data_IF_894885420405
#
_entry.id   IF_894885420405
#
_cell.length_a   1.000
_cell.length_b   1.000
_cell.length_c   1.000
_cell.angle_alpha   90.00
_cell.angle_beta   90.00
_cell.angle_gamma   90.00
#
_symmetry.space_group_name_H-M   'P 1'
#
loop_
_entity.id
_entity.type
_entity.pdbx_description
1 polymer ?
#
# COMPACT_ATOMS: atom_id res chain seq x y z
N UNK A 1 21.12 -23.62 4.85
CA UNK A 1 21.88 -22.90 4.13
C UNK A 1 22.18 -23.06 2.83
N UNK A 2 21.36 -22.69 1.82
CA UNK A 2 22.02 -22.09 0.65
C UNK A 2 23.64 -22.67 0.23
N UNK A 3 24.00 -23.50 -0.49
CA UNK A 3 25.27 -23.55 -1.01
C UNK A 3 25.70 -22.63 -1.54
N UNK A 4 26.88 -21.61 -1.17
CA UNK A 4 26.62 -20.59 -1.91
C UNK A 4 27.53 -20.60 -3.17
N UNK A 5 28.77 -21.88 -2.97
CA UNK A 5 29.73 -22.08 -4.21
C UNK A 5 28.79 -22.60 -5.37
N UNK A 6 27.63 -23.15 -5.60
CA UNK A 6 26.88 -24.19 -6.32
C UNK A 6 25.89 -22.96 -6.97
N UNK A 7 25.61 -21.65 -6.00
CA UNK A 7 24.78 -20.54 -6.13
C UNK A 7 25.72 -20.05 -7.30
N UNK A 8 26.81 -19.40 -6.70
CA UNK A 8 27.95 -18.63 -7.57
C UNK A 8 28.19 -19.09 -9.05
N UNK A 9 28.52 -20.59 -8.67
CA UNK A 9 28.70 -21.62 -10.33
C UNK A 9 28.04 -21.37 -10.98
N UNK A 10 26.41 -21.89 -10.54
CA UNK A 10 25.01 -21.85 -11.41
C UNK A 10 25.03 -20.64 -12.24
N UNK A 11 25.18 -18.72 -11.49
CA UNK A 11 24.84 -17.73 -11.68
C UNK A 11 26.19 -17.45 -13.25
N UNK A 12 27.47 -18.23 -13.02
CA UNK A 12 28.48 -18.09 -13.76
C UNK A 12 28.00 -19.03 -15.26
N UNK A 13 27.78 -20.06 -15.14
CA UNK A 13 27.13 -20.54 -16.20
C UNK A 13 26.24 -20.09 -17.22
N UNK A 14 25.24 -19.38 -16.23
CA UNK A 14 24.38 -18.44 -16.56
C UNK A 14 24.62 -17.11 -17.11
N UNK A 15 25.64 -16.48 -16.59
CA UNK A 15 25.97 -15.03 -17.77
C UNK A 15 26.66 -15.23 -18.40
N UNK A 16 27.61 -16.45 -18.82
CA UNK A 16 28.16 -17.24 -20.23
C UNK A 16 27.26 -17.04 -20.95
N UNK A 17 25.92 -17.99 -20.82
CA UNK A 17 24.95 -18.49 -21.92
C UNK A 17 24.33 -17.15 -22.00
N UNK A 18 24.22 -16.21 -21.59
CA UNK A 18 23.28 -14.72 -21.49
C UNK A 18 24.15 -13.90 -22.67
N UNK A 19 25.64 -13.87 -22.18
CA UNK A 19 26.34 -12.85 -23.48
C UNK A 19 26.49 -13.61 -24.60
N UNK A 20 26.20 -15.09 -24.71
CA UNK A 20 26.18 -15.51 -26.22
C UNK A 20 24.90 -14.93 -27.36
N UNK A 21 23.98 -14.22 -26.24
CA UNK A 21 23.06 -13.58 -27.03
C UNK A 21 23.70 -12.17 -27.17
N UNK A 22 24.50 -11.94 -26.66
CA UNK A 22 24.76 -10.13 -26.30
C UNK A 22 23.79 -9.53 -25.41
N UNK A 23 23.35 -10.16 -24.40
CA UNK A 23 23.11 -9.71 -23.15
C UNK A 23 23.45 -9.46 -21.52
N UNK A 24 23.62 -8.47 -21.25
CA UNK A 24 24.56 -8.39 -19.94
C UNK A 24 23.61 -8.14 -18.51
N UNK A 25 24.01 -9.32 -18.24
CA UNK A 25 23.31 -9.77 -16.96
C UNK A 25 23.96 -9.06 -15.37
N UNK A 26 24.96 -8.72 -15.59
CA UNK A 26 25.06 -7.65 -14.23
C UNK A 26 24.74 -6.55 -14.66
N UNK A 27 24.46 -5.97 -15.53
CA UNK A 27 23.82 -4.50 -15.93
C UNK A 27 22.59 -4.72 -15.68
N UNK A 28 21.75 -5.94 -16.12
CA UNK A 28 20.41 -6.21 -15.79
C UNK A 28 20.17 -6.07 -14.52
N UNK A 29 20.82 -6.80 -13.44
CA UNK A 29 20.99 -7.07 -12.02
C UNK A 29 20.50 -5.31 -11.51
N UNK A 30 21.86 -4.48 -12.01
CA UNK A 30 21.91 -3.39 -11.52
C UNK A 30 20.59 -2.36 -11.70
N UNK A 31 20.10 -2.44 -12.99
CA UNK A 31 18.72 -1.78 -13.56
C UNK A 31 17.93 -2.64 -12.67
N UNK A 32 17.74 -3.97 -12.18
CA UNK A 32 16.48 -4.57 -11.68
C UNK A 32 16.87 -4.02 -10.17
N UNK A 33 18.01 -4.03 -9.39
CA UNK A 33 18.17 -3.61 -7.89
C UNK A 33 17.30 -1.73 -8.23
N UNK A 34 17.12 -1.16 -9.42
CA UNK A 34 16.72 0.33 -9.18
C UNK A 34 15.18 0.60 -9.35
N UNK A 35 14.66 -1.33 -9.48
CA UNK A 35 13.23 -0.70 -10.02
C UNK A 35 12.84 -0.88 -8.78
N UNK A 36 11.40 -0.30 -8.15
CA UNK A 36 11.04 -0.13 -6.65
C UNK A 36 9.58 -0.49 -7.08
N UNK A 37 8.96 -1.42 -6.37
CA UNK A 37 7.64 -1.98 -6.36
C UNK A 37 6.92 -1.73 -4.71
N UNK A 38 5.69 -0.71 -5.39
CA UNK A 38 4.67 -0.42 -3.75
C UNK A 38 3.71 -2.14 -3.57
N UNK A 39 4.27 -2.41 -2.64
CA UNK A 39 3.41 -3.34 -2.02
C UNK A 39 2.39 -2.70 -1.87
N UNK A 40 0.96 -3.41 -1.53
CA UNK A 40 0.06 -3.35 -0.68
C UNK A 40 -0.50 -3.79 0.03
N UNK A 41 -0.61 -2.63 1.14
CA UNK A 41 -0.94 -3.07 2.80
C UNK A 41 -2.23 -4.04 2.96
N UNK A 42 -3.27 -3.90 2.02
CA UNK A 42 -4.51 -4.18 2.64
C UNK A 42 -4.62 -6.02 2.27
N UNK A 43 -3.06 -6.37 2.14
CA UNK A 43 -3.18 -8.15 2.25
C UNK A 43 -2.80 -8.38 3.65
N UNK A 44 -2.29 -7.85 4.13
CA UNK A 44 -2.29 -8.45 5.64
C UNK A 44 -2.95 -8.29 6.55
N UNK A 45 -4.27 -8.14 6.31
CA UNK A 45 -5.41 -7.79 6.67
C UNK A 45 -6.43 -8.22 6.57
N UNK A 46 -6.69 -8.74 4.80
CA UNK A 46 -7.92 -8.80 4.36
C UNK A 46 -8.60 -7.48 3.87
N UNK A 47 -8.17 -6.43 3.76
CA UNK A 47 -8.83 -5.13 3.12
C UNK A 47 -9.95 -4.70 4.40
N UNK A 48 -9.50 -5.43 5.66
CA UNK A 48 -9.75 -4.77 7.05
C UNK A 48 -9.82 -3.47 7.38
N UNK A 49 -8.63 -2.64 7.35
CA UNK A 49 -8.31 -1.62 7.85
C UNK A 49 -8.35 -1.17 9.32
N UNK A 50 -8.33 0.56 10.23
CA UNK A 50 -8.37 0.53 11.26
C UNK A 50 -8.99 1.37 11.58
N UNK A 51 -10.36 1.94 10.68
CA UNK A 51 -11.17 2.82 11.09
C UNK A 51 -12.43 2.39 11.57
N UNK A 52 -12.84 2.75 12.51
CA UNK A 52 -14.16 2.27 13.78
C UNK A 52 -15.30 2.26 13.12
N UNK A 53 -15.78 1.48 13.10
CA UNK A 53 -17.08 0.90 12.97
C UNK A 53 -17.53 0.45 11.16
N UNK A 54 -16.01 0.71 10.27
CA UNK A 54 -15.96 0.51 8.97
C UNK A 54 -14.78 -0.64 8.44
N UNK A 55 -15.19 -1.43 7.87
CA UNK A 55 -13.90 -2.80 7.61
C UNK A 55 -14.38 -4.01 6.60
N UNK A 56 -13.51 -4.53 6.16
CA UNK A 56 -13.45 -5.24 5.33
C UNK A 56 -13.60 -5.15 3.98
N UNK A 57 -13.51 -6.36 2.84
CA UNK A 57 -13.87 -5.99 1.48
C UNK A 57 -15.48 -5.48 0.81
N UNK A 58 -15.33 -4.56 0.16
CA UNK A 58 -16.70 -4.30 -0.01
C UNK A 58 -16.34 -3.46 -1.79
N UNK A 59 -17.59 -2.78 -2.12
CA UNK A 59 -17.48 -2.12 -3.38
C UNK A 59 -17.39 -3.45 -4.15
N UNK A 60 -17.35 -4.98 -4.18
CA UNK A 60 -17.69 -5.49 -5.50
C UNK A 60 -16.74 -6.49 -5.31
N UNK A 61 -15.27 -6.40 -4.50
CA UNK A 61 -14.05 -6.83 -4.07
C UNK A 61 -14.21 -7.45 -2.68
N UNK A 62 -13.87 -8.49 -2.45
CA UNK A 62 -13.58 -9.71 -1.52
C UNK A 62 -12.13 -10.38 -1.18
N UNK A 63 -11.89 -10.69 -0.27
CA UNK A 63 -10.41 -11.59 0.18
C UNK A 63 -11.40 -13.25 0.72
N UNK A 64 -10.73 -14.12 0.18
CA UNK A 64 -11.23 -15.13 -0.05
C UNK A 64 -10.58 -16.53 1.10
N UNK A 65 -10.76 -16.98 2.00
CA UNK A 65 -10.03 -17.99 2.61
C UNK A 65 -10.22 -17.54 3.88
N UNK A 66 -9.55 -18.40 4.38
CA UNK A 66 -9.71 -18.57 6.21
C UNK A 66 -8.40 -19.16 6.76
N UNK A 67 -7.70 -18.41 6.65
CA UNK A 67 -6.18 -18.76 6.83
C UNK A 67 -5.88 -17.76 7.83
N UNK A 68 -5.14 -18.59 8.73
CA UNK A 68 -5.15 -17.97 10.54
C UNK A 68 -3.82 -17.24 10.31
N UNK A 69 -3.72 -16.07 10.94
CA UNK A 69 -2.78 -14.93 11.05
C UNK A 69 -2.93 -13.84 10.66
N UNK A 70 -3.51 -13.03 10.08
CA UNK A 70 -3.52 -12.00 9.68
C UNK A 70 -3.75 -11.22 10.64
N UNK A 71 -2.99 -9.64 10.27
CA UNK A 71 -2.90 -8.45 11.00
C UNK A 71 -4.57 -8.19 11.50
N UNK A 72 -4.37 -7.38 12.97
CA UNK A 72 -5.35 -7.29 13.68
C UNK A 72 -4.90 -5.49 13.86
N UNK A 73 -3.54 -5.06 14.46
CA UNK A 73 -3.67 -3.67 14.61
C UNK A 73 -2.39 -3.12 13.50
N UNK A 74 -1.77 -2.37 13.65
CA UNK A 74 -1.29 -1.42 12.68
C UNK A 74 0.23 -1.57 12.90
N UNK A 75 0.57 -2.21 14.45
CA UNK A 75 2.00 -2.59 15.25
C UNK A 75 2.19 -4.15 14.08
N UNK A 76 1.42 -5.12 14.43
CA UNK A 76 1.38 -6.60 13.63
C UNK A 76 1.01 -6.24 12.16
N UNK A 77 0.81 -5.83 11.43
CA UNK A 77 0.81 -5.04 10.05
C UNK A 77 2.15 -4.85 9.87
N UNK A 78 2.70 -3.72 10.89
CA UNK A 78 4.29 -3.36 10.72
C UNK A 78 5.43 -4.44 10.27
N UNK A 79 5.35 -4.90 11.72
CA UNK A 79 5.75 -6.48 11.84
C UNK A 79 5.99 -7.33 10.70
N UNK A 80 4.54 -7.47 10.18
CA UNK A 80 4.24 -8.17 9.26
C UNK A 80 5.08 -7.99 7.41
N UNK A 81 4.98 -6.73 7.03
CA UNK A 81 5.47 -6.08 6.34
C UNK A 81 7.34 -5.74 6.30
N UNK A 82 7.53 -5.80 7.86
CA UNK A 82 9.02 -5.73 7.84
C UNK A 82 9.75 -6.78 7.48
N UNK A 83 8.77 -8.39 8.18
CA UNK A 83 9.20 -9.52 7.34
C UNK A 83 9.11 -9.60 6.16
N UNK A 84 8.49 -9.17 5.47
CA UNK A 84 8.40 -9.12 3.99
C UNK A 84 9.60 -8.49 3.00
N UNK A 85 9.56 -7.31 4.03
CA UNK A 85 10.91 -6.54 3.09
C UNK A 85 11.96 -7.14 3.16
N UNK A 86 12.22 -7.75 4.59
CA UNK A 86 13.51 -8.36 4.59
C UNK A 86 13.72 -10.04 3.80
N UNK A 87 12.75 -10.45 3.06
CA UNK A 87 12.44 -11.66 2.66
C UNK A 87 12.91 -10.83 0.72
N UNK A 88 12.57 -9.64 0.19
CA UNK A 88 12.29 -9.26 -0.69
C UNK A 88 12.99 -8.16 -1.29
N UNK A 89 14.28 -8.49 -2.27
CA UNK A 89 15.39 -8.07 -2.33
C UNK A 89 15.54 -6.14 -2.90
N UNK A 90 15.90 -5.40 -2.81
CA UNK A 90 15.62 -4.24 -3.06
C UNK A 90 15.27 -3.12 -2.35
N UNK A 91 15.00 -1.75 -2.65
CA UNK A 91 14.19 -1.06 -2.02
C UNK A 91 12.95 -0.62 -2.55
N UNK A 92 11.88 -0.85 -1.45
CA UNK A 92 10.21 -1.08 -2.01
C UNK A 92 10.09 0.20 -1.58
N UNK A 93 8.17 -0.05 -2.08
CA UNK A 93 7.40 1.26 -1.12
C UNK A 93 6.05 0.22 -0.53
N UNK A 94 5.20 0.97 0.44
CA UNK A 94 4.11 0.52 0.54
C UNK A 94 2.74 1.68 -0.14
N UNK A 95 1.94 0.68 -1.11
CA UNK A 95 0.27 1.21 -0.67
C UNK A 95 -0.61 1.31 -0.41
N UNK A 96 -0.41 2.29 0.93
CA UNK A 96 -1.47 2.86 2.12
C UNK A 96 -2.78 2.86 1.48
N UNK A 97 -3.92 2.49 2.20
CA UNK A 97 -5.22 3.67 1.74
C UNK A 97 -5.89 4.05 3.11
N UNK A 98 -6.65 4.73 2.48
CA UNK A 98 -7.14 5.96 3.69
C UNK A 98 -8.04 5.40 4.77
N UNK A 99 -8.41 4.16 4.89
CA UNK A 99 -9.26 3.01 6.02
C UNK A 99 -8.17 2.88 6.70
N UNK A 100 -6.50 3.01 6.59
CA UNK A 100 -5.53 2.33 7.59
C UNK A 100 -4.78 3.75 8.16
N UNK A 101 -5.61 4.96 8.44
CA UNK A 101 -5.04 5.49 9.08
C UNK A 101 -5.05 4.90 10.75
N UNK A 102 -4.33 5.85 11.39
CA UNK A 102 -3.88 6.26 12.71
C UNK A 102 -4.80 7.01 13.77
N UNK A 103 -5.79 6.47 13.97
CA UNK A 103 -6.96 7.22 14.55
C UNK A 103 -6.89 7.34 16.22
N UNK A 104 -6.26 6.65 16.73
CA UNK A 104 -6.32 6.59 18.09
C UNK A 104 -7.10 6.31 19.25
N UNK A 105 -8.03 5.36 18.24
CA UNK A 105 -9.06 4.76 18.65
C UNK A 105 -10.29 5.87 18.83
N UNK A 106 -10.02 7.00 18.45
CA UNK A 106 -11.29 8.25 18.07
C UNK A 106 -11.90 7.87 16.50
N UNK A 107 -13.08 8.20 16.60
CA UNK A 107 -13.97 8.35 15.24
C UNK A 107 -13.46 9.60 14.41
N UNK A 108 -12.95 9.41 13.05
CA UNK A 108 -12.43 10.18 12.33
C UNK A 108 -13.48 9.73 11.09
N UNK A 109 -14.62 10.52 10.30
CA UNK A 109 -14.83 10.22 9.45
C UNK A 109 -14.05 10.58 8.12
N UNK A 110 -14.23 9.93 7.42
CA UNK A 110 -13.35 9.94 5.34
C UNK A 110 -12.94 11.51 4.76
N UNK A 111 -14.36 12.05 5.21
CA UNK A 111 -14.02 13.69 4.91
C UNK A 111 -13.33 14.67 5.48
N UNK A 112 -12.78 14.18 6.70
CA UNK A 112 -12.21 14.75 8.11
C UNK A 112 -10.93 14.26 8.59
N UNK A 113 -10.26 13.25 7.53
CA UNK A 113 -8.92 12.59 7.69
C UNK A 113 -7.98 13.48 7.34
N UNK A 114 -6.88 13.86 8.22
CA UNK A 114 -5.81 14.70 7.46
C UNK A 114 -4.52 14.00 7.65
N UNK A 115 -3.13 14.56 7.95
CA UNK A 115 -1.98 14.18 7.60
C UNK A 115 -1.80 13.90 8.57
N UNK A 116 -2.06 14.24 9.99
CA UNK A 116 -1.40 13.59 11.56
C UNK A 116 -1.75 12.27 11.65
N UNK A 117 -3.33 11.93 10.93
CA UNK A 117 -3.45 10.10 11.17
C UNK A 117 -2.90 9.56 10.21
N UNK A 118 -1.74 9.89 9.73
CA UNK A 118 -0.59 9.32 8.76
C UNK A 118 0.69 8.94 8.82
N UNK A 119 1.27 10.35 10.49
CA UNK A 119 2.02 10.39 10.85
C UNK A 119 3.39 9.27 11.42
N UNK A 120 2.50 7.83 12.02
CA UNK A 120 3.02 7.24 12.29
C UNK A 120 3.72 6.01 11.15
N UNK A 121 2.64 6.05 9.95
CA UNK A 121 3.24 5.55 8.39
C UNK A 121 4.26 6.26 8.09
N UNK A 122 4.21 7.45 8.03
CA UNK A 122 5.58 8.14 7.54
C UNK A 122 6.48 8.12 8.28
N UNK A 123 6.67 8.25 9.48
CA UNK A 123 8.01 7.62 10.70
C UNK A 123 8.38 6.59 10.49
N UNK A 124 7.98 5.76 10.32
CA UNK A 124 7.95 4.47 10.28
C UNK A 124 8.59 4.08 8.92
N UNK A 125 8.06 4.65 7.93
CA UNK A 125 8.54 4.33 6.44
C UNK A 125 9.58 5.04 6.71
N UNK A 126 9.95 6.01 6.86
CA UNK A 126 11.73 7.04 6.99
C UNK A 126 12.49 5.89 8.27
N UNK A 127 11.84 5.05 9.20
CA UNK A 127 13.26 4.48 9.86
C UNK A 127 13.18 3.11 9.09
N UNK A 128 12.46 2.17 8.09
CA UNK A 128 13.10 1.51 7.95
C UNK A 128 13.51 1.82 5.90
N UNK A 129 13.39 3.02 5.56
CA UNK A 129 14.19 3.72 4.33
C UNK A 129 13.27 3.36 2.91
N UNK A 130 11.96 3.72 3.22
CA UNK A 130 11.16 2.84 2.29
C UNK A 130 10.01 4.15 1.54
N UNK A 131 9.19 4.13 0.27
CA UNK A 131 8.40 5.20 0.04
C UNK A 131 7.16 4.82 0.39
N UNK A 132 6.12 5.86 0.75
CA UNK A 132 4.68 5.51 0.29
C UNK A 132 4.16 5.98 -0.30
N UNK A 133 3.51 5.26 -1.22
CA UNK A 133 1.71 5.34 -1.98
C UNK A 133 0.11 5.72 -1.06
N UNK A 134 -0.17 6.07 -2.01
CA UNK A 134 -1.62 6.24 -0.97
C UNK A 134 -3.26 6.07 -2.23
N UNK A 135 -4.09 5.30 -1.25
CA UNK A 135 -5.49 5.00 -1.86
C UNK A 135 -6.34 5.87 -1.35
N UNK A 136 -7.33 6.43 -2.02
CA UNK A 136 -8.58 7.24 -1.07
C UNK A 136 -9.74 5.77 -1.08
N UNK A 137 -10.72 5.68 -0.16
CA UNK A 137 -11.20 4.35 0.84
C UNK A 137 -12.76 4.60 0.18
N UNK A 138 -13.16 4.43 -1.55
CA UNK A 138 -14.61 4.28 -1.44
C UNK A 138 -15.75 3.51 -1.21
N UNK A 139 -15.10 2.60 -0.52
CA UNK A 139 -16.05 1.45 -0.76
C UNK A 139 -15.80 1.01 1.35
N UNK A 140 -16.83 0.04 1.77
CA UNK A 140 -16.87 0.07 3.05
C UNK A 140 -17.27 0.65 3.77
N UNK A 141 -18.28 1.55 3.04
CA UNK A 141 -18.91 2.54 4.04
C UNK A 141 -20.55 3.10 3.95
N UNK A 142 -20.83 3.62 4.55
CA UNK A 142 -22.44 3.63 4.68
C UNK A 142 -23.17 4.16 3.74
N UNK A 143 -22.06 5.48 3.55
CA UNK A 143 -22.50 6.35 2.16
C UNK A 143 -21.76 5.79 1.10
N UNK A 144 -21.64 4.42 0.53
CA UNK A 144 -21.42 3.81 -0.24
C UNK A 144 -21.83 2.13 -0.42
N UNK A 145 -22.66 1.93 0.72
CA UNK A 145 -24.10 1.30 0.70
C UNK A 145 -25.02 1.10 -0.36
N UNK A 146 -25.33 2.29 -1.60
CA UNK A 146 -25.66 2.13 -2.46
C UNK A 146 -25.17 1.53 -3.82
N UNK A 147 -23.78 0.99 -4.06
CA UNK A 147 -23.16 0.68 -4.53
C UNK A 147 -22.86 2.39 -4.96
N UNK A 148 -22.64 3.31 -5.29
CA UNK A 148 -22.31 4.65 -5.55
C UNK A 148 -21.56 6.07 -4.75
N UNK A 149 -20.73 6.27 -5.49
CA UNK A 149 -20.44 7.12 -4.58
C UNK A 149 -20.10 8.70 -4.81
N UNK A 150 -18.98 8.64 -5.99
CA UNK A 150 -18.61 10.23 -6.77
C UNK A 150 -19.80 10.07 -7.72
N UNK A 151 -20.43 9.18 -8.28
CA UNK A 151 -21.35 9.76 -9.28
C UNK A 151 -23.12 9.07 -8.46
N UNK A 152 -22.92 9.32 -7.28
CA UNK A 152 -23.95 9.09 -6.25
C UNK A 152 -25.08 10.35 -6.84
N UNK A 153 -26.44 10.25 -6.84
CA UNK A 153 -27.25 10.52 -7.52
C UNK A 153 -27.63 12.21 -6.32
N UNK A 154 -27.87 11.60 -5.07
CA UNK A 154 -27.75 12.77 -3.80
C UNK A 154 -26.06 13.43 -4.25
N UNK A 155 -26.50 14.88 -3.70
CA UNK A 155 -25.31 15.40 -4.13
C UNK A 155 -24.65 15.96 -2.79
N UNK A 156 -25.80 15.16 -1.47
CA UNK A 156 -24.47 15.59 -0.14
C UNK A 156 -23.95 14.48 -0.06
N UNK A 157 -24.01 12.75 -0.64
CA UNK A 157 -23.64 11.61 -0.50
C UNK A 157 -22.00 12.29 -1.76
N UNK A 158 -21.96 13.04 -2.61
CA UNK A 158 -21.23 12.96 -3.48
C UNK A 158 -20.26 14.54 -2.89
N UNK A 159 -20.50 15.15 -2.10
CA UNK A 159 -19.86 16.30 -1.39
C UNK A 159 -18.94 15.16 -0.22
N UNK A 160 -19.19 14.58 0.31
CA UNK A 160 -18.49 13.91 1.26
C UNK A 160 -17.22 13.13 0.14
N UNK A 161 -17.61 12.30 -0.57
CA UNK A 161 -16.61 11.76 -1.14
C UNK A 161 -15.83 12.63 -2.07
N UNK A 162 -15.92 13.82 -2.59
CA UNK A 162 -15.14 15.06 -3.45
C UNK A 162 -14.59 15.02 -2.07
N UNK A 163 -14.94 16.02 -1.04
CA UNK A 163 -14.24 15.93 0.09
C UNK A 163 -12.99 15.11 0.52
N UNK A 164 -13.33 13.67 1.15
CA UNK A 164 -12.53 12.90 1.03
C UNK A 164 -11.55 12.26 0.29
N UNK A 165 -12.04 12.42 -1.22
CA UNK A 165 -10.58 12.83 -2.26
C UNK A 165 -10.05 13.98 -2.22
N UNK A 166 -9.79 15.23 -1.63
CA UNK A 166 -9.55 16.35 -1.47
C UNK A 166 -8.35 16.08 -0.53
N UNK A 167 -9.16 15.30 0.89
CA UNK A 167 -7.91 15.26 2.15
C UNK A 167 -7.24 13.94 1.99
N UNK A 168 -7.30 12.94 1.04
CA UNK A 168 -6.71 11.71 0.63
C UNK A 168 -5.16 12.45 -0.51
N UNK A 169 -5.64 13.84 -1.10
CA UNK A 169 -4.73 14.33 -2.07
C UNK A 169 -3.59 15.24 -1.34
N UNK A 170 -4.12 15.74 -0.37
CA UNK A 170 -3.47 16.66 0.61
C UNK A 170 -2.18 15.67 1.49
N UNK A 171 -2.78 14.35 2.17
CA UNK A 171 -2.31 13.27 2.47
C UNK A 171 -0.99 13.33 1.49
N UNK A 172 -1.51 12.50 0.35
CA UNK A 172 -0.55 12.05 -0.46
C UNK A 172 0.63 12.87 -0.29
N UNK A 173 0.37 14.09 -0.70
CA UNK A 173 1.62 15.38 -0.57
C UNK A 173 2.06 15.87 0.04
N UNK A 174 1.75 15.42 1.85
CA UNK A 174 2.75 15.34 2.97
C UNK A 174 2.89 14.51 2.79
N UNK A 175 2.95 13.40 2.69
CA UNK A 175 3.47 11.77 2.26
C UNK A 175 5.00 12.41 1.65
N UNK A 176 4.76 12.84 0.66
CA UNK A 176 5.72 12.63 -0.53
C UNK A 176 6.97 13.64 -0.57
N UNK A 177 6.31 14.99 0.61
CA UNK A 177 7.29 16.28 0.73
C UNK A 177 7.56 15.68 2.30
N UNK A 178 7.17 15.11 3.08
CA UNK A 178 7.92 14.36 4.20
C UNK A 178 8.67 13.41 3.92
N UNK A 179 9.18 12.18 2.40
CA UNK A 179 9.93 11.27 2.03
C UNK A 179 10.21 11.65 1.38
N UNK A 180 10.75 12.58 0.73
CA UNK A 180 11.53 13.21 -0.18
C UNK A 180 11.64 12.55 -1.63
N UNK A 181 9.89 11.99 -1.94
CA UNK A 181 9.89 10.87 -3.03
C UNK A 181 8.15 10.71 -3.35
N UNK A 182 8.54 11.09 -4.87
CA UNK A 182 6.89 11.43 -5.43
C UNK A 182 6.03 10.31 -4.65
N UNK A 183 4.73 10.56 -3.83
CA UNK A 183 3.70 9.96 -3.64
C UNK A 183 2.65 9.43 -4.46
N UNK A 184 2.67 8.22 -5.22
CA UNK A 184 1.56 8.27 -6.16
C UNK A 184 -0.27 7.77 -5.25
N UNK A 185 -0.72 9.00 -5.79
CA UNK A 185 -1.84 8.75 -5.26
C UNK A 185 -3.27 7.89 -6.44
N UNK A 186 -3.90 6.97 -6.12
CA UNK A 186 -4.55 6.21 -6.80
C UNK A 186 -6.39 7.06 -6.62
N UNK A 187 -7.26 6.72 -7.27
CA UNK A 187 -8.44 7.12 -7.16
C UNK A 187 -9.24 5.92 -7.66
N UNK A 188 -9.37 4.95 -7.07
CA UNK A 188 -10.55 3.47 -7.69
C UNK A 188 -11.87 3.98 -6.72
N UNK A 189 -12.94 3.85 -7.62
CA UNK A 189 -14.59 3.63 -6.81
C UNK A 189 -15.20 2.64 -7.14
N UNK A 190 -16.09 1.58 -6.78
CA UNK A 190 -17.02 1.24 -6.87
C UNK A 190 -17.89 1.34 -7.57
N UNK A 191 -18.79 2.25 -8.07
CA UNK A 191 -19.54 3.05 -8.89
C UNK A 191 -19.78 2.31 -9.70
N UNK A 192 -21.13 0.71 -9.84
CA UNK A 192 -22.13 0.64 -10.92
C UNK A 192 -22.68 -0.36 -10.43
#
# INVERSE_FOLDING_TARGET
MANTKRIEEAYRLARERYAEAGIDTDKALEQLAKISISLHCWQTDDVSGFEAGTGGAGGGTMATGNYPGKSRTMDEMKQDLEKVFSLVPGKHRLALHASYGDFGGKKVDRDAIEPKHFQTWIDWAKHIGIGLDFNSTFFSHPLAASGFTLSHLDSQVRKFWIEHAKRCREISAYMGKSLHTRCIHNIWIPDG
#
